data_IF_597786088827
#
_entry.id   IF_597786088827
#
_cell.length_a   1.000
_cell.length_b   1.000
_cell.length_c   1.000
_cell.angle_alpha   90.00
_cell.angle_beta   90.00
_cell.angle_gamma   90.00
#
_symmetry.space_group_name_H-M   'P 1'
#
loop_
_entity.id
_entity.type
_entity.pdbx_description
1 polymer ?
#
# COMPACT_ATOMS: atom_id res chain seq x y z
N UNK A 1 33.84 30.81 -7.51
CA UNK A 1 33.82 29.50 -8.15
C UNK A 1 32.38 29.00 -7.80
N UNK A 2 31.04 29.10 -8.08
CA UNK A 2 30.09 28.29 -7.91
C UNK A 2 29.22 28.55 -9.50
N UNK A 3 28.62 27.37 -9.97
CA UNK A 3 28.49 27.20 -10.97
C UNK A 3 28.24 25.82 -11.72
N UNK A 4 27.36 24.90 -11.88
CA UNK A 4 26.97 23.92 -12.54
C UNK A 4 26.24 22.66 -11.84
N UNK A 5 24.97 22.84 -11.30
CA UNK A 5 23.39 22.32 -11.33
C UNK A 5 22.56 23.04 -12.16
N UNK A 6 22.77 22.81 -13.21
CA UNK A 6 21.62 23.62 -14.35
C UNK A 6 21.94 22.78 -15.91
N UNK A 7 20.30 22.10 -16.37
CA UNK A 7 20.54 21.69 -17.40
C UNK A 7 20.10 19.70 -17.50
N UNK A 8 19.45 19.31 -16.51
CA UNK A 8 18.82 18.24 -16.69
C UNK A 8 17.97 18.78 -18.37
N UNK A 9 18.18 18.81 -19.25
CA UNK A 9 17.51 18.76 -20.42
C UNK A 9 16.04 17.97 -20.04
N UNK A 10 14.70 18.67 -19.83
CA UNK A 10 13.76 17.95 -20.20
C UNK A 10 13.71 17.83 -21.42
N UNK A 11 13.25 16.94 -22.11
CA UNK A 11 12.96 16.12 -23.63
C UNK A 11 11.41 17.27 -24.14
N UNK A 12 11.38 17.91 -24.81
CA UNK A 12 10.42 18.71 -24.93
C UNK A 12 9.37 17.81 -25.98
N UNK A 13 9.42 16.57 -26.35
CA UNK A 13 8.70 15.63 -26.83
C UNK A 13 7.87 15.01 -25.90
N UNK A 14 6.66 15.24 -25.64
CA UNK A 14 5.31 14.40 -25.51
C UNK A 14 4.19 15.46 -24.38
N UNK A 15 4.74 16.60 -24.55
CA UNK A 15 3.06 17.27 -24.35
C UNK A 15 2.24 17.97 -25.14
N UNK A 16 1.17 17.63 -25.16
CA UNK A 16 -0.22 17.45 -25.77
C UNK A 16 -1.48 17.41 -24.61
N UNK A 17 -2.80 18.14 -24.46
CA UNK A 17 -3.67 18.67 -23.79
C UNK A 17 -4.68 17.28 -23.34
N UNK A 18 -4.28 15.95 -24.08
CA UNK A 18 -4.94 14.70 -23.85
C UNK A 18 -4.54 14.10 -23.35
N UNK A 19 -5.66 13.36 -22.13
CA UNK A 19 -5.53 12.49 -21.56
C UNK A 19 -4.17 11.38 -21.51
N UNK A 20 -2.53 11.95 -21.00
CA UNK A 20 -1.86 10.75 -20.73
C UNK A 20 -1.39 9.83 -20.33
N UNK A 21 -2.44 9.36 -19.95
CA UNK A 21 -2.45 7.91 -19.33
C UNK A 21 -3.18 6.63 -20.16
N UNK A 22 -3.83 6.96 -21.41
CA UNK A 22 -4.79 6.20 -22.28
C UNK A 22 -3.50 4.61 -23.03
N UNK A 23 -2.12 5.05 -22.86
CA UNK A 23 -1.77 4.29 -23.70
C UNK A 23 -0.39 3.41 -22.23
N UNK A 24 -0.89 3.64 -20.99
CA UNK A 24 -0.54 3.40 -19.82
C UNK A 24 -1.63 1.87 -20.01
N UNK A 25 -3.14 2.39 -19.59
CA UNK A 25 -3.56 1.58 -19.28
C UNK A 25 -3.96 0.16 -20.18
N UNK A 26 -3.54 0.12 -21.32
CA UNK A 26 -3.66 -0.51 -22.51
C UNK A 26 -2.62 -1.59 -22.24
N UNK A 27 -1.07 -1.19 -21.74
CA UNK A 27 -0.04 -2.20 -21.24
C UNK A 27 -0.80 -3.29 -20.22
N UNK A 28 0.30 -4.28 -21.20
CA UNK A 28 0.41 -5.54 -20.06
C UNK A 28 1.29 -5.49 -19.00
N UNK A 29 1.43 -6.09 -17.83
CA UNK A 29 1.92 -5.90 -16.44
C UNK A 29 3.32 -6.86 -17.11
N UNK A 30 3.32 -7.86 -17.50
CA UNK A 30 4.61 -8.23 -18.31
C UNK A 30 5.40 -7.43 -18.72
N UNK A 31 4.90 -6.85 -19.86
CA UNK A 31 5.28 -5.61 -20.36
C UNK A 31 6.84 -4.64 -19.64
N UNK A 32 6.74 -4.66 -17.96
CA UNK A 32 7.45 -4.10 -16.60
C UNK A 32 8.02 -5.04 -16.38
N UNK A 33 7.51 -5.93 -15.77
CA UNK A 33 8.33 -6.85 -15.12
C UNK A 33 9.38 -7.71 -15.36
N UNK A 34 9.19 -8.10 -17.27
CA UNK A 34 10.18 -8.88 -17.82
C UNK A 34 11.83 -7.74 -17.71
N UNK A 35 11.56 -6.40 -17.72
CA UNK A 35 12.58 -5.89 -17.92
C UNK A 35 13.25 -5.19 -16.48
N UNK A 36 12.61 -6.31 -15.21
CA UNK A 36 13.48 -6.03 -14.25
C UNK A 36 14.54 -6.96 -14.01
N UNK A 37 16.25 -6.30 -13.92
CA UNK A 37 17.26 -7.41 -13.76
C UNK A 37 17.37 -8.56 -12.72
N UNK A 38 18.35 -9.20 -13.00
CA UNK A 38 18.58 -10.39 -11.59
C UNK A 38 18.59 -9.82 -10.72
N UNK A 39 18.73 -10.33 -9.26
CA UNK A 39 18.69 -10.18 -7.85
C UNK A 39 20.17 -10.05 -7.89
N UNK A 40 20.90 -10.57 -8.07
CA UNK A 40 22.56 -10.69 -8.41
C UNK A 40 23.47 -9.43 -8.76
N UNK A 41 23.17 -8.91 -10.33
CA UNK A 41 22.91 -7.31 -10.72
C UNK A 41 22.18 -6.56 -9.89
N UNK A 42 21.02 -5.94 -9.39
CA UNK A 42 20.47 -5.43 -8.29
C UNK A 42 21.13 -5.31 -7.14
N UNK A 43 21.66 -5.95 -6.61
CA UNK A 43 22.43 -5.99 -5.38
C UNK A 43 24.07 -5.76 -5.76
N UNK A 44 24.47 -6.16 -6.60
CA UNK A 44 25.93 -5.42 -6.67
C UNK A 44 25.16 -3.67 -7.04
N UNK A 45 24.77 -3.30 -7.57
CA UNK A 45 24.50 -1.84 -8.13
C UNK A 45 24.36 -1.36 -6.70
N UNK A 46 23.96 -1.45 -6.05
CA UNK A 46 23.17 -1.09 -4.50
C UNK A 46 24.55 -1.15 -3.23
N UNK A 47 25.47 -2.31 -3.24
CA UNK A 47 26.93 -2.41 -2.63
C UNK A 47 27.67 -1.24 -3.10
N UNK A 48 27.41 -0.88 -4.67
CA UNK A 48 28.56 0.00 -4.80
C UNK A 48 27.87 1.72 -4.80
N UNK A 49 26.21 1.72 -3.62
CA UNK A 49 26.50 2.43 -3.38
C UNK A 49 26.22 2.46 -1.74
N UNK A 50 27.00 1.28 -1.28
CA UNK A 50 26.98 1.42 0.21
C UNK A 50 25.99 0.48 0.81
N UNK A 51 25.05 -0.14 0.09
CA UNK A 51 23.78 -0.78 0.63
C UNK A 51 24.02 -2.00 0.30
N UNK A 52 23.43 -2.69 1.24
CA UNK A 52 23.35 -3.75 1.44
C UNK A 52 25.14 -5.02 1.62
N UNK A 53 26.13 -4.02 1.86
CA UNK A 53 27.56 -4.88 1.88
C UNK A 53 27.74 -5.85 2.63
N UNK A 54 27.18 -6.13 3.37
CA UNK A 54 27.31 -7.46 3.87
C UNK A 54 26.22 -9.14 3.53
N UNK A 55 25.66 -8.45 2.37
CA UNK A 55 24.39 -9.36 1.69
C UNK A 55 25.57 -10.51 0.14
N UNK A 56 25.13 -11.34 0.68
CA UNK A 56 25.83 -12.65 -0.83
C UNK A 56 24.32 -12.52 -1.90
N UNK A 57 25.03 -12.51 -3.28
CA UNK A 57 24.20 -12.44 -4.44
C UNK A 57 24.12 -13.85 -4.54
N UNK A 58 22.48 -14.16 -4.55
CA UNK A 58 22.19 -15.55 -4.37
C UNK A 58 21.15 -15.50 -6.51
N UNK A 59 21.16 -16.60 -6.89
CA UNK A 59 20.45 -16.25 -8.17
C UNK A 59 18.66 -16.99 -8.24
N UNK A 60 18.64 -15.56 -7.80
CA UNK A 60 17.07 -15.25 -7.70
C UNK A 60 16.53 -14.29 -8.67
N UNK A 61 15.68 -14.28 -9.76
CA UNK A 61 14.79 -13.71 -10.84
C UNK A 61 13.39 -13.51 -10.11
N UNK A 62 13.32 -12.31 -11.44
CA UNK A 62 11.60 -12.02 -11.46
C UNK A 62 10.58 -12.73 -11.26
N UNK A 63 10.83 -13.83 -12.52
CA UNK A 63 10.21 -15.10 -13.16
C UNK A 63 9.84 -15.57 -12.05
N UNK A 64 11.36 -16.39 -11.50
CA UNK A 64 11.11 -16.81 -9.97
C UNK A 64 10.44 -16.74 -8.91
N UNK A 65 10.00 -15.23 -8.68
CA UNK A 65 9.43 -14.57 -7.58
C UNK A 65 7.95 -14.80 -7.96
N UNK A 66 7.77 -14.04 -9.70
CA UNK A 66 6.06 -14.39 -9.82
C UNK A 66 5.66 -15.91 -9.88
N UNK A 67 6.48 -16.83 -10.40
CA UNK A 67 5.63 -17.87 -10.27
C UNK A 67 5.53 -18.41 -8.83
N UNK A 68 6.57 -18.25 -8.04
CA UNK A 68 6.76 -18.54 -6.42
C UNK A 68 5.40 -17.58 -5.92
N UNK A 69 5.31 -16.45 -6.05
CA UNK A 69 4.67 -15.61 -5.35
C UNK A 69 3.04 -15.63 -5.85
N UNK A 70 2.65 -15.49 -7.45
CA UNK A 70 1.78 -15.33 -7.67
C UNK A 70 0.80 -17.07 -8.40
N UNK A 71 -0.10 -16.94 -7.53
CA UNK A 71 -0.87 -18.53 -7.89
C UNK A 71 -0.94 -18.72 -9.56
N UNK A 72 -1.12 -20.18 -9.79
CA UNK A 72 -0.86 -20.62 -11.33
C UNK A 72 -2.05 -19.82 -12.04
N UNK A 73 -3.64 -20.10 -11.24
CA UNK A 73 -4.22 -19.41 -11.54
C UNK A 73 -4.63 -17.87 -12.37
N UNK A 74 -3.95 -17.06 -11.61
CA UNK A 74 -3.68 -15.81 -11.82
C UNK A 74 -2.56 -15.27 -12.42
N UNK A 75 -1.70 -16.04 -13.00
CA UNK A 75 -0.36 -15.79 -13.48
C UNK A 75 -0.96 -15.47 -15.04
N UNK A 76 -1.92 -15.64 -15.84
CA UNK A 76 -2.27 -15.39 -16.70
C UNK A 76 -2.74 -13.74 -17.07
N UNK A 77 -2.84 -13.05 -15.65
CA UNK A 77 -3.80 -11.79 -15.70
C UNK A 77 -2.25 -10.69 -15.57
N UNK A 78 -1.04 -11.14 -15.80
CA UNK A 78 -0.07 -10.77 -15.98
C UNK A 78 0.43 -10.15 -17.34
N UNK A 79 -0.59 -10.64 -18.39
CA UNK A 79 -0.81 -10.72 -19.72
C UNK A 79 -1.55 -9.87 -20.40
N UNK A 80 -2.89 -9.53 -19.00
CA UNK A 80 -4.04 -8.81 -19.44
C UNK A 80 -3.83 -7.31 -19.64
N UNK A 81 -4.59 -6.46 -20.28
CA UNK A 81 -4.44 -4.76 -20.45
C UNK A 81 -4.88 -4.26 -18.95
N UNK A 82 -4.27 -3.51 -18.18
CA UNK A 82 -4.94 -3.11 -17.13
C UNK A 82 -6.18 -2.72 -16.66
N UNK A 83 -7.08 -2.13 -17.87
CA UNK A 83 -8.53 -1.74 -17.85
C UNK A 83 -9.42 -2.77 -17.59
N UNK A 84 -9.02 -4.10 -18.66
CA UNK A 84 -9.70 -4.97 -18.68
C UNK A 84 -9.74 -5.70 -17.08
N UNK A 85 -8.17 -5.53 -16.54
CA UNK A 85 -8.15 -6.34 -15.36
C UNK A 85 -9.32 -5.98 -14.36
N UNK A 86 -9.04 -4.50 -14.23
CA UNK A 86 -10.10 -3.71 -13.21
C UNK A 86 -11.60 -3.86 -13.16
N UNK A 87 -12.00 -3.71 -14.78
CA UNK A 87 -13.38 -4.08 -15.11
C UNK A 87 -13.83 -5.35 -14.98
N UNK A 88 -13.11 -6.48 -14.67
CA UNK A 88 -13.68 -7.92 -14.46
C UNK A 88 -14.83 -7.81 -13.28
N UNK A 89 -15.77 -8.47 -13.35
CA UNK A 89 -16.42 -8.31 -12.66
C UNK A 89 -16.23 -9.11 -11.03
N UNK A 90 -16.27 -8.98 -10.15
CA UNK A 90 -16.29 -9.41 -8.77
C UNK A 90 -17.58 -10.11 -8.68
N UNK A 91 -16.56 -11.82 -8.17
CA UNK A 91 -17.47 -12.83 -7.64
C UNK A 91 -17.40 -13.06 -6.26
N UNK A 92 -18.27 -13.81 -6.01
CA UNK A 92 -18.61 -13.91 -4.26
C UNK A 92 -17.93 -15.20 -3.87
N UNK A 93 -17.05 -16.16 -5.02
CA UNK A 93 -15.92 -16.86 -4.88
C UNK A 93 -14.70 -16.79 -4.63
N UNK A 94 -14.58 -15.34 -5.16
CA UNK A 94 -13.38 -14.49 -5.19
C UNK A 94 -13.23 -13.37 -3.56
N UNK A 95 -14.15 -13.12 -3.10
CA UNK A 95 -14.16 -12.69 -2.43
C UNK A 95 -14.12 -13.32 -0.61
N UNK A 96 -14.68 -15.06 -0.90
CA UNK A 96 -15.04 -15.23 0.26
C UNK A 96 -13.83 -15.84 1.32
N UNK A 97 -12.78 -16.27 0.66
CA UNK A 97 -11.55 -16.62 1.15
C UNK A 97 -11.17 -15.42 2.07
N UNK A 98 -11.71 -14.13 1.67
CA UNK A 98 -10.97 -12.78 2.30
C UNK A 98 -11.98 -12.59 3.60
N UNK A 99 -12.91 -12.51 3.69
CA UNK A 99 -14.07 -12.49 4.71
C UNK A 99 -14.44 -13.53 5.62
N UNK A 100 -14.01 -14.62 4.88
CA UNK A 100 -14.37 -15.86 6.21
C UNK A 100 -13.70 -15.95 7.02
N UNK A 101 -14.07 -15.76 8.11
CA UNK A 101 -14.05 -15.99 9.75
C UNK A 101 -13.68 -17.43 10.08
N UNK A 102 -12.57 -18.13 10.48
CA UNK A 102 -12.49 -19.29 11.08
C UNK A 102 -13.16 -19.25 12.25
N UNK A 103 -14.04 -20.23 13.20
CA UNK A 103 -15.11 -20.00 13.80
C UNK A 103 -14.17 -20.38 15.37
N UNK A 104 -13.03 -21.13 14.90
CA UNK A 104 -11.76 -21.37 16.18
C UNK A 104 -10.63 -19.92 16.27
N UNK A 105 -11.19 -18.98 15.74
CA UNK A 105 -10.02 -17.75 15.73
C UNK A 105 -10.81 -16.28 16.05
N UNK A 106 -12.13 -16.71 16.68
CA UNK A 106 -12.48 -16.18 16.96
C UNK A 106 -12.76 -15.55 18.91
N UNK A 107 -12.58 -16.32 19.61
CA UNK A 107 -11.98 -16.31 20.93
C UNK A 107 -10.61 -15.59 21.21
N UNK A 108 -10.79 -14.84 21.93
CA UNK A 108 -9.40 -13.81 22.52
C UNK A 108 -9.39 -14.39 24.00
N UNK A 109 -8.13 -14.28 24.36
CA UNK A 109 -7.42 -14.35 25.64
C UNK A 109 -8.27 -13.38 26.16
N UNK A 110 -8.27 -13.19 27.79
CA UNK A 110 -8.64 -12.27 28.81
C UNK A 110 -7.61 -10.59 28.44
N UNK A 111 -6.54 -10.78 28.42
CA UNK A 111 -5.82 -9.58 28.24
C UNK A 111 -6.26 -8.89 26.91
N UNK A 112 -6.62 -9.48 26.06
CA UNK A 112 -6.85 -9.00 25.16
C UNK A 112 -8.24 -8.49 24.82
N UNK A 113 -9.25 -9.35 25.49
CA UNK A 113 -10.62 -8.69 25.34
C UNK A 113 -10.90 -7.28 26.11
N UNK A 114 -10.21 -6.54 26.79
CA UNK A 114 -10.45 -5.10 27.22
C UNK A 114 -10.03 -4.63 25.71
N UNK A 115 -9.23 -4.55 24.90
CA UNK A 115 -9.37 -4.25 23.82
C UNK A 115 -10.45 -3.74 22.50
N UNK A 116 -11.18 -4.67 23.09
CA UNK A 116 -12.54 -5.15 22.32
C UNK A 116 -13.15 -3.83 21.34
N UNK A 117 -13.18 -2.32 22.44
CA UNK A 117 -13.99 -1.42 21.67
C UNK A 117 -12.66 -1.09 21.41
N UNK A 118 -11.65 -0.27 21.80
CA UNK A 118 -10.56 0.38 20.94
C UNK A 118 -10.10 -0.31 19.38
N UNK A 119 -10.36 -1.72 19.11
CA UNK A 119 -10.31 -2.47 17.69
C UNK A 119 -11.69 -1.97 17.19
N UNK A 120 -12.75 -2.48 17.80
CA UNK A 120 -14.25 -1.65 16.68
C UNK A 120 -14.36 -0.29 16.24
N UNK A 121 -13.72 0.73 17.04
CA UNK A 121 -12.85 2.15 16.74
C UNK A 121 -12.04 2.02 15.89
N UNK A 122 -11.45 1.37 16.04
CA UNK A 122 -10.07 1.48 14.62
C UNK A 122 -10.88 1.15 13.40
N UNK A 123 -11.46 -0.11 13.37
CA UNK A 123 -11.98 -0.52 12.20
C UNK A 123 -13.29 0.42 11.59
N UNK A 124 -14.00 1.03 12.58
CA UNK A 124 -14.80 1.94 12.00
C UNK A 124 -14.22 3.33 11.46
N UNK A 125 -13.06 4.06 12.08
CA UNK A 125 -12.38 4.78 11.48
C UNK A 125 -11.67 4.49 10.46
N UNK A 126 -11.04 3.34 10.30
CA UNK A 126 -10.71 3.21 8.86
C UNK A 126 -11.48 2.88 7.89
N UNK A 127 -13.02 3.09 8.24
CA UNK A 127 -13.96 2.88 7.09
C UNK A 127 -14.24 4.78 6.83
N UNK A 128 -14.19 5.15 7.82
CA UNK A 128 -15.06 6.29 7.74
C UNK A 128 -13.79 7.28 7.18
N UNK A 129 -12.62 7.00 7.17
CA UNK A 129 -11.59 7.48 6.70
C UNK A 129 -11.54 7.99 5.10
N UNK A 130 -11.57 5.71 4.55
CA UNK A 130 -11.50 5.94 3.22
C UNK A 130 -13.19 6.79 2.51
N UNK A 131 -14.18 7.07 3.15
CA UNK A 131 -15.48 7.62 3.06
C UNK A 131 -15.59 9.32 3.24
N UNK A 132 -14.25 9.85 4.32
CA UNK A 132 -14.20 11.26 4.27
C UNK A 132 -13.94 12.23 3.16
N UNK A 133 -14.27 13.30 3.19
CA UNK A 133 -14.02 14.32 2.34
C UNK A 133 -12.53 14.30 1.71
N UNK A 134 -11.54 14.04 2.25
CA UNK A 134 -10.31 14.21 2.07
C UNK A 134 -10.19 12.67 1.04
N UNK A 135 -10.55 11.90 1.58
CA UNK A 135 -10.80 10.45 0.24
C UNK A 135 -11.22 10.56 -0.95
N UNK A 136 -12.07 12.30 -1.26
CA UNK A 136 -13.26 12.19 -2.21
C UNK A 136 -11.94 13.31 -3.11
N UNK A 137 -10.98 13.81 -2.51
CA UNK A 137 -10.13 15.24 -3.33
C UNK A 137 -9.35 13.93 -4.55
N UNK A 138 -9.09 14.83 -4.99
CA UNK A 138 -7.76 14.03 -6.53
C UNK A 138 -6.46 13.92 -5.46
N UNK A 139 -6.16 12.61 -6.39
CA UNK A 139 -4.50 12.44 -5.54
C UNK A 139 -3.92 13.01 -6.23
N UNK A 140 -3.15 13.93 -6.83
CA UNK A 140 -2.60 15.39 -7.20
C UNK A 140 -3.69 16.62 -7.25
N UNK A 141 -3.50 17.30 -7.11
CA UNK A 141 -3.56 18.60 -6.89
C UNK A 141 -2.83 19.45 -8.28
N UNK A 142 -3.59 20.30 -8.64
CA UNK A 142 -3.25 21.32 -9.79
C UNK A 142 -2.73 20.96 -10.51
N UNK A 143 -2.60 19.83 -11.35
CA UNK A 143 -2.41 19.01 -12.22
C UNK A 143 -3.73 18.27 -13.09
N UNK A 144 -4.54 18.55 -13.79
CA UNK A 144 -5.24 17.86 -14.18
C UNK A 144 -5.39 16.45 -14.95
N UNK A 145 -4.01 15.96 -15.50
CA UNK A 145 -3.80 15.06 -16.53
C UNK A 145 -2.90 14.17 -16.08
N UNK A 146 -2.46 14.00 -14.67
CA UNK A 146 -1.72 12.75 -14.62
C UNK A 146 -2.43 11.96 -13.87
N UNK A 147 -3.11 12.18 -12.70
CA UNK A 147 -3.16 10.92 -11.75
C UNK A 147 -5.03 11.49 -11.60
N UNK A 148 -6.01 11.40 -12.62
CA UNK A 148 -7.24 11.48 -12.44
C UNK A 148 -8.04 10.60 -11.62
N UNK A 149 -7.55 10.66 -10.58
CA UNK A 149 -8.18 9.43 -9.34
C UNK A 149 -8.64 10.40 -8.20
N UNK A 150 -9.77 9.85 -7.33
CA UNK A 150 -9.59 10.12 -6.00
C UNK A 150 -8.42 9.41 -5.21
N UNK A 151 -8.36 10.00 -4.18
CA UNK A 151 -7.77 8.96 -3.25
C UNK A 151 -8.53 7.51 -2.56
N UNK A 152 -9.32 7.79 -2.77
CA UNK A 152 -10.72 6.41 -2.27
C UNK A 152 -10.53 5.58 -3.80
N UNK A 153 -10.93 6.57 -5.06
CA UNK A 153 -10.73 5.37 -5.49
C UNK A 153 -9.21 4.67 -6.19
N UNK A 154 -8.14 5.34 -5.84
CA UNK A 154 -7.03 4.98 -5.87
C UNK A 154 -6.59 3.50 -5.07
N UNK A 155 -7.23 3.94 -3.62
CA UNK A 155 -6.90 2.76 -2.87
C UNK A 155 -7.68 1.35 -2.63
N UNK A 156 -8.95 1.87 -3.46
CA UNK A 156 -9.84 0.67 -3.76
C UNK A 156 -9.49 0.11 -5.45
N UNK A 157 -9.30 1.05 -6.14
CA UNK A 157 -8.63 0.10 -7.24
C UNK A 157 -7.29 -0.81 -7.00
N UNK A 158 -6.16 -0.48 -6.40
CA UNK A 158 -5.32 -0.90 -5.66
C UNK A 158 -5.81 -2.22 -4.46
N UNK A 159 -6.73 -2.46 -4.16
CA UNK A 159 -7.34 -3.67 -3.29
C UNK A 159 -8.08 -4.60 -4.29
N UNK A 160 -8.45 -3.77 -5.32
CA UNK A 160 -8.93 -4.60 -6.55
C UNK A 160 -7.49 -5.46 -7.13
N UNK A 161 -6.56 -5.19 -7.22
CA UNK A 161 -5.34 -5.25 -8.08
C UNK A 161 -4.85 -6.50 -7.47
N UNK A 162 -4.48 -6.21 -5.97
CA UNK A 162 -4.11 -6.98 -5.35
C UNK A 162 -5.22 -8.60 -5.33
N UNK A 163 -6.59 -8.46 -4.82
CA UNK A 163 -7.06 -9.50 -4.72
C UNK A 163 -6.94 -10.62 -6.69
N UNK A 164 -7.48 -9.46 -7.48
CA UNK A 164 -6.82 -10.43 -8.91
C UNK A 164 -5.97 -10.95 -8.81
N UNK A 165 -4.71 -10.61 -8.35
CA UNK A 165 -3.13 -11.77 -8.45
C UNK A 165 -3.17 -12.60 -7.09
N UNK A 166 -4.31 -12.58 -6.66
CA UNK A 166 -4.16 -13.91 -5.49
C UNK A 166 -3.35 -13.54 -4.72
N UNK A 167 -3.41 -12.44 -4.37
CA UNK A 167 -2.70 -11.65 -2.95
C UNK A 167 -3.46 -12.24 -1.51
N UNK A 168 -2.70 -12.82 -0.54
CA UNK A 168 -3.28 -12.84 0.74
C UNK A 168 -4.10 -11.79 1.49
N UNK A 169 -5.12 -11.66 2.10
CA UNK A 169 -5.83 -10.76 2.85
C UNK A 169 -4.80 -9.60 3.25
N UNK A 170 -3.69 -10.03 4.07
CA UNK A 170 -2.45 -8.72 4.53
C UNK A 170 -2.09 -8.29 3.50
N UNK A 171 -1.87 -8.77 2.37
CA UNK A 171 -1.41 -8.14 1.33
C UNK A 171 -2.31 -7.05 0.60
N UNK A 172 -3.84 -7.72 0.47
CA UNK A 172 -4.80 -7.13 -0.17
C UNK A 172 -4.99 -5.53 0.76
N UNK A 173 -4.79 -5.58 1.85
CA UNK A 173 -5.18 -4.69 2.87
C UNK A 173 -3.75 -3.71 2.79
N UNK A 174 -2.40 -4.20 2.72
CA UNK A 174 -1.32 -3.27 2.53
C UNK A 174 -1.98 -2.58 1.16
N UNK A 175 -2.32 -3.27 0.00
CA UNK A 175 -2.52 -2.61 -0.94
C UNK A 175 -3.36 -1.48 -0.81
N UNK A 176 -4.57 -1.99 -0.44
CA UNK A 176 -5.54 -0.58 -0.52
C UNK A 176 -5.37 0.24 0.62
N UNK A 177 -4.50 0.15 1.87
CA UNK A 177 -4.27 1.13 3.20
C UNK A 177 -2.83 2.26 2.53
N UNK A 178 -1.84 1.72 1.46
CA UNK A 178 -0.80 2.28 1.41
C UNK A 178 -0.79 3.78 1.71
N UNK A 179 -1.49 4.26 1.26
CA UNK A 179 -1.88 6.33 1.21
C UNK A 179 -2.76 6.32 2.12
N UNK A 180 -3.50 5.56 3.21
CA UNK A 180 -4.39 6.12 4.50
C UNK A 180 -3.67 7.02 5.13
N UNK A 181 -2.90 7.41 5.13
CA UNK A 181 -2.92 9.04 6.01
C UNK A 181 -3.07 10.11 4.95
N UNK A 182 -2.85 9.85 3.57
CA UNK A 182 -3.61 11.42 2.81
C UNK A 182 -4.96 11.37 3.24
N UNK A 183 -5.73 10.73 3.79
CA UNK A 183 -7.21 10.92 4.23
C UNK A 183 -7.13 11.34 5.47
N UNK A 184 -6.42 11.75 6.43
CA UNK A 184 -5.72 11.93 7.48
C UNK A 184 -5.73 13.96 7.45
N UNK A 185 -4.56 14.05 7.00
CA UNK A 185 -4.23 15.27 6.57
C UNK A 185 -4.32 16.48 5.36
N UNK A 186 -5.56 17.53 5.71
CA UNK A 186 -5.27 18.47 4.74
C UNK A 186 -3.87 18.83 3.95
N UNK A 187 -2.90 19.19 4.00
CA UNK A 187 -2.01 19.82 3.60
C UNK A 187 -1.08 19.08 2.63
N UNK A 188 -1.15 18.76 1.46
CA UNK A 188 -0.60 18.37 0.58
C UNK A 188 1.29 18.09 0.53
N UNK A 189 1.57 19.41 0.79
CA UNK A 189 3.24 18.91 0.83
C UNK A 189 3.43 18.11 2.32
N UNK A 190 2.74 17.94 3.36
CA UNK A 190 2.77 17.43 4.30
C UNK A 190 2.52 16.34 4.27
N UNK A 191 2.22 15.65 3.65
CA UNK A 191 1.12 14.41 3.14
C UNK A 191 2.41 13.74 2.22
N UNK A 192 2.59 14.40 1.78
CA UNK A 192 3.91 14.14 0.08
C UNK A 192 5.09 13.41 1.24
N UNK A 193 5.36 14.15 2.04
CA UNK A 193 6.92 14.25 2.69
C UNK A 193 6.44 13.08 3.69
N UNK A 194 5.46 13.07 4.81
CA UNK A 194 5.40 12.28 5.78
C UNK A 194 4.25 10.97 5.40
N UNK A 195 3.59 10.86 4.43
CA UNK A 195 2.26 9.71 4.71
C UNK A 195 2.70 8.19 4.54
N UNK A 196 4.03 8.02 4.20
CA UNK A 196 4.24 6.27 4.10
C UNK A 196 5.07 6.02 5.49
N UNK A 197 4.72 7.16 6.42
CA UNK A 197 5.54 7.02 7.67
C UNK A 197 4.82 7.09 8.77
N UNK A 198 3.50 7.88 8.37
CA UNK A 198 2.04 8.08 8.96
C UNK A 198 0.94 6.82 9.02
N UNK A 199 1.37 6.74 7.30
CA UNK A 199 0.13 5.18 7.33
C UNK A 199 0.81 3.77 7.89
N UNK A 200 2.10 3.93 8.03
CA UNK A 200 2.84 2.56 8.51
C UNK A 200 2.39 2.74 9.92
N UNK A 201 2.01 3.20 10.63
CA UNK A 201 2.07 3.54 12.00
C UNK A 201 0.36 3.26 12.28
N UNK A 202 -0.34 4.02 11.35
CA UNK A 202 -1.79 3.23 11.42
C UNK A 202 -2.42 2.18 10.76
N UNK A 203 -1.38 1.26 10.08
CA UNK A 203 -1.42 0.23 9.48
C UNK A 203 -1.07 -1.13 10.71
N UNK A 204 -0.09 -0.58 11.71
CA UNK A 204 0.21 -1.25 12.43
C UNK A 204 -0.32 -2.14 12.86
N UNK A 205 -1.72 -1.93 13.77
CA UNK A 205 -2.34 -2.75 14.36
C UNK A 205 -2.93 -3.74 13.58
N UNK A 206 -2.55 -3.70 12.11
CA UNK A 206 -3.32 -5.15 11.40
C UNK A 206 -2.18 -6.21 11.25
N UNK A 207 -0.75 -6.04 12.24
CA UNK A 207 0.36 -7.03 11.79
C UNK A 207 0.50 -7.62 10.37
N UNK A 208 0.59 -6.61 9.36
CA UNK A 208 0.83 -6.96 7.87
C UNK A 208 1.88 -7.38 7.80
N UNK A 209 1.68 -8.76 7.22
CA UNK A 209 3.72 -9.13 6.92
C UNK A 209 4.45 -8.84 6.09
N UNK A 210 3.99 -7.40 5.66
CA UNK A 210 4.70 -6.27 4.94
C UNK A 210 4.39 -4.95 5.11
N UNK A 211 5.03 -4.09 5.67
CA UNK A 211 5.00 -2.86 6.06
C UNK A 211 5.01 -2.06 4.38
N UNK A 212 4.48 -1.95 3.32
CA UNK A 212 4.08 -1.73 1.85
C UNK A 212 4.41 -0.06 2.09
N UNK A 213 3.59 0.28 3.08
CA UNK A 213 3.36 1.91 3.64
C UNK A 213 4.47 2.57 3.68
N UNK A 214 5.41 2.06 4.78
CA UNK A 214 6.78 2.28 4.99
C UNK A 214 7.72 2.41 3.64
N UNK A 215 7.19 1.16 2.76
CA UNK A 215 8.48 0.44 1.71
C UNK A 215 8.32 1.45 0.18
N UNK A 216 7.21 2.00 -0.03
CA UNK A 216 6.69 1.77 -1.31
C UNK A 216 7.50 2.49 -2.19
N UNK A 217 7.75 4.33 -1.24
CA UNK A 217 9.03 4.86 -1.74
C UNK A 217 10.62 3.94 -1.83
N UNK A 218 11.15 2.89 -1.45
CA UNK A 218 12.14 2.41 -1.90
C UNK A 218 11.90 1.85 -3.01
N UNK A 219 11.02 1.32 -3.62
CA UNK A 219 10.12 0.93 -4.30
C UNK A 219 10.38 1.20 -5.66
N UNK A 220 9.84 2.83 -4.88
CA UNK A 220 9.97 3.58 -6.53
C UNK A 220 10.93 3.91 -7.17
N UNK A 221 12.18 4.24 -6.07
CA UNK A 221 13.57 4.51 -6.26
C UNK A 221 14.17 2.92 -6.75
N UNK A 222 13.81 1.85 -6.84
CA UNK A 222 14.38 0.88 -6.82
C UNK A 222 14.02 0.55 -8.84
N UNK A 223 12.63 0.60 -8.46
CA UNK A 223 11.94 0.37 -10.25
C UNK A 223 12.92 1.69 -10.81
N UNK A 224 13.14 3.26 -10.57
CA UNK A 224 13.36 4.12 -11.18
C UNK A 224 15.05 3.74 -11.97
N UNK A 225 15.34 3.11 -11.27
CA UNK A 225 17.22 2.54 -11.36
C UNK A 225 17.19 1.68 -11.88
N UNK A 226 16.24 0.35 -11.96
CA UNK A 226 16.58 -1.30 -12.55
C UNK A 226 15.32 -1.36 -13.61
N UNK A 227 13.93 -0.79 -13.24
CA UNK A 227 13.58 -0.89 -15.17
C UNK A 227 13.62 0.35 -15.68
N UNK A 228 13.90 -0.79 -16.91
CA UNK A 228 13.85 0.73 -18.27
C UNK A 228 12.71 1.72 -18.46
N UNK A 229 11.79 0.78 -18.25
CA UNK A 229 10.41 1.17 -19.18
C UNK A 229 9.63 2.05 -17.74
N UNK A 230 9.98 2.00 -16.96
CA UNK A 230 9.01 2.59 -15.46
C UNK A 230 9.29 4.14 -15.71
N UNK A 231 9.71 5.05 -16.10
CA UNK A 231 9.89 5.86 -16.81
C UNK A 231 8.92 6.86 -17.07
N UNK A 232 7.81 5.65 -18.19
CA UNK A 232 6.94 6.00 -18.94
C UNK A 232 5.27 5.66 -17.98
N UNK A 233 5.53 4.89 -16.93
CA UNK A 233 4.53 4.60 -16.03
C UNK A 233 4.54 5.41 -14.49
N UNK A 234 5.60 5.45 -14.00
CA UNK A 234 5.89 7.07 -13.27
C UNK A 234 5.14 8.44 -13.15
N UNK A 235 4.29 8.47 -12.68
CA UNK A 235 4.14 10.01 -12.75
C UNK A 235 4.73 11.03 -12.39
N UNK A 236 4.11 12.40 -12.76
CA UNK A 236 6.00 13.13 -12.85
C UNK A 236 5.62 14.30 -10.99
N UNK A 237 3.93 13.59 -10.36
CA UNK A 237 4.14 13.86 -9.39
C UNK A 237 5.14 13.04 -8.14
N UNK A 238 4.80 11.60 -8.44
CA UNK A 238 5.76 10.26 -7.72
C UNK A 238 7.26 10.80 -7.89
N UNK A 239 7.40 11.33 -9.29
CA UNK A 239 9.11 11.12 -9.54
C UNK A 239 9.41 12.47 -8.38
N UNK A 240 8.80 13.56 -8.42
CA UNK A 240 9.13 14.83 -7.63
C UNK A 240 9.23 14.15 -6.16
N UNK A 241 8.33 13.70 -5.67
CA UNK A 241 8.58 13.34 -4.08
C UNK A 241 9.49 12.52 -4.05
N UNK A 242 10.10 11.81 -5.01
CA UNK A 242 11.25 10.41 -4.81
C UNK A 242 11.84 11.64 -4.11
N UNK A 243 12.57 12.57 -4.40
CA UNK A 243 13.83 13.36 -4.36
C UNK A 243 13.63 13.49 -2.75
N UNK A 244 12.14 14.10 -2.20
CA UNK A 244 12.19 14.23 -0.98
C UNK A 244 12.18 12.54 -0.36
N UNK A 245 11.95 11.76 -0.65
CA UNK A 245 11.89 10.31 -0.16
C UNK A 245 12.96 9.69 -0.46
N UNK A 246 14.19 9.44 -1.27
CA UNK A 246 15.75 9.55 -1.03
C UNK A 246 16.30 10.03 0.33
N UNK A 247 15.45 10.47 1.28
CA UNK A 247 16.83 10.88 2.24
C UNK A 247 16.16 10.12 3.20
N UNK A 248 14.64 9.72 3.14
CA UNK A 248 14.20 8.54 4.07
C UNK A 248 14.98 7.18 4.17
N UNK A 249 15.46 7.15 2.69
CA UNK A 249 15.97 5.53 2.98
C UNK A 249 16.80 4.95 3.45
N UNK A 250 17.98 5.77 3.80
CA UNK A 250 19.09 5.32 4.39
C UNK A 250 18.50 4.29 6.00
N UNK A 251 17.91 4.82 6.77
CA UNK A 251 17.31 4.12 7.59
C UNK A 251 16.76 2.64 7.52
N UNK A 252 15.72 2.97 6.52
CA UNK A 252 15.11 1.72 6.03
C UNK A 252 15.72 0.58 5.64
N UNK A 253 16.78 1.27 5.16
CA UNK A 253 18.01 0.11 4.44
C UNK A 253 19.03 -0.83 5.36
N UNK A 254 19.52 0.40 6.52
CA UNK A 254 19.93 -0.24 7.39
C UNK A 254 18.89 -1.59 8.18
N UNK A 255 17.29 -0.97 8.58
CA UNK A 255 16.50 -2.16 9.38
C UNK A 255 16.14 -3.34 8.31
N UNK A 256 16.32 -3.01 6.83
CA UNK A 256 16.43 -4.52 5.85
C UNK A 256 18.08 -5.18 5.91
N UNK A 257 18.73 -4.41 5.99
CA UNK A 257 20.53 -4.92 5.98
C UNK A 257 20.64 -5.80 7.08
N UNK A 258 19.91 -5.40 8.18
CA UNK A 258 20.27 -6.00 9.58
C UNK A 258 19.41 -7.03 9.74
N UNK A 259 17.96 -6.73 9.74
CA UNK A 259 16.55 -8.11 9.68
C UNK A 259 16.25 -9.17 8.92
N UNK A 260 16.99 -8.79 7.78
CA UNK A 260 16.61 -10.25 6.76
C UNK A 260 17.69 -10.81 6.04
N UNK A 261 18.05 -12.21 6.12
CA UNK A 261 18.61 -13.08 4.97
C UNK A 261 19.13 -12.84 3.83
N UNK A 262 20.12 -12.73 3.00
CA UNK A 262 19.85 -12.60 1.53
C UNK A 262 19.16 -13.46 0.64
N UNK A 263 18.35 -14.66 1.05
CA UNK A 263 17.49 -14.91 0.60
C UNK A 263 15.98 -13.89 0.81
N UNK A 264 15.67 -13.90 2.17
CA UNK A 264 14.16 -13.09 2.33
C UNK A 264 14.71 -11.14 1.55
N UNK A 265 15.98 -10.97 1.73
CA UNK A 265 15.79 -9.59 1.06
C UNK A 265 15.37 -9.98 -0.84
N UNK A 266 16.08 -10.79 -1.33
CA UNK A 266 15.31 -11.07 -2.92
C UNK A 266 13.99 -11.07 -3.13
N UNK A 267 13.66 -11.88 -2.27
CA UNK A 267 12.07 -11.71 -2.05
C UNK A 267 11.08 -10.40 -2.10
N UNK A 268 11.57 -9.79 -0.72
CA UNK A 268 11.71 -8.78 -0.04
C UNK A 268 11.81 -7.47 -1.66
N UNK A 269 12.66 -7.31 -2.25
CA UNK A 269 13.01 -6.40 -3.41
C UNK A 269 12.18 -6.58 -4.26
N UNK A 270 11.71 -7.47 -4.90
CA UNK A 270 10.96 -8.08 -5.99
C UNK A 270 9.86 -8.12 -5.39
N UNK A 271 9.16 -8.61 -4.18
CA UNK A 271 7.57 -8.18 -3.75
C UNK A 271 7.71 -6.42 -3.50
N UNK A 272 8.35 -5.46 -2.95
CA UNK A 272 8.33 -3.99 -3.20
C UNK A 272 7.72 -3.74 -4.69
N UNK A 273 8.73 -4.07 -5.31
CA UNK A 273 8.80 -3.39 -6.58
C UNK A 273 7.93 -3.82 -7.96
N UNK A 274 7.02 -5.39 -7.48
CA UNK A 274 6.17 -6.11 -7.84
C UNK A 274 4.51 -5.11 -7.66
N UNK A 275 4.64 -4.94 -6.43
CA UNK A 275 3.59 -4.04 -5.56
C UNK A 275 3.25 -2.90 -6.52
N UNK A 276 4.37 -2.15 -6.37
CA UNK A 276 4.61 -0.83 -6.75
C UNK A 276 4.13 -0.74 -7.92
N UNK A 277 4.63 -1.21 -8.99
CA UNK A 277 4.62 -1.35 -10.67
C UNK A 277 2.85 -1.85 -11.21
N UNK A 278 2.82 -2.98 -10.35
CA UNK A 278 1.56 -4.03 -11.05
C UNK A 278 0.26 -3.34 -9.87
N UNK A 279 0.62 -2.78 -8.70
CA UNK A 279 -0.62 -2.21 -8.29
C UNK A 279 -0.98 -1.12 -8.18
N UNK A 280 0.02 -0.07 -6.51
CA UNK A 280 0.02 1.14 -6.54
C UNK A 280 0.26 2.08 -8.11
N UNK A 281 1.48 1.85 -8.94
CA UNK A 281 1.62 3.05 -9.93
C UNK A 281 0.20 2.30 -10.94
N UNK A 282 -0.34 1.41 -10.97
CA UNK A 282 -1.17 0.85 -11.93
C UNK A 282 -2.81 1.08 -11.65
N UNK A 283 -3.26 1.93 -10.33
CA UNK A 283 -4.49 1.86 -9.68
C UNK A 283 -4.45 3.34 -9.75
N UNK A 284 -4.60 3.63 -11.33
CA UNK A 284 -4.70 5.22 -11.29
C UNK A 284 -5.61 5.40 -13.13
N UNK A 285 -6.34 4.80 -12.98
CA UNK A 285 -7.44 4.56 -14.06
C UNK A 285 -8.45 5.26 -13.53
N UNK A 286 -9.02 6.49 -14.64
CA UNK A 286 -10.17 7.54 -14.22
C UNK A 286 -10.72 6.56 -14.27
N UNK A 287 -11.91 7.14 -13.26
CA UNK A 287 -13.52 6.30 -12.75
C UNK A 287 -14.42 6.28 -14.03
N UNK A 288 -14.10 7.66 -15.27
CA UNK A 288 -15.11 7.83 -15.89
C UNK A 288 -14.39 7.21 -17.23
N UNK A 289 -13.81 6.60 -17.30
CA UNK A 289 -12.27 5.62 -18.21
C UNK A 289 -13.41 4.18 -17.86
N UNK A 290 -13.50 3.90 -16.74
CA UNK A 290 -13.93 2.97 -16.24
C UNK A 290 -15.71 2.95 -16.37
N UNK A 291 -16.47 4.16 -16.27
CA UNK A 291 -17.36 3.83 -16.68
C UNK A 291 -17.68 3.78 -18.42
N UNK A 292 -17.02 4.73 -19.16
CA UNK A 292 -17.10 4.03 -20.36
C UNK A 292 -16.96 2.56 -20.74
N UNK A 293 -16.03 1.50 -20.09
CA UNK A 293 -15.79 0.27 -20.22
C UNK A 293 -16.99 -0.64 -19.55
N UNK A 294 -17.76 0.24 -18.96
CA UNK A 294 -18.44 -1.29 -18.14
C UNK A 294 -19.99 -0.50 -18.54
N UNK A 295 -20.29 0.02 -19.82
CA UNK A 295 -21.02 0.05 -20.50
C UNK A 295 -22.47 -0.17 -19.62
N UNK A 296 -22.65 0.88 -18.73
CA UNK A 296 -24.20 0.74 -17.94
C UNK A 296 -24.58 0.13 -16.87
N UNK A 297 -22.86 -0.44 -16.40
CA UNK A 297 -23.05 -1.17 -15.32
C UNK A 297 -22.30 -0.23 -13.92
N UNK A 298 -22.66 0.03 -13.10
CA UNK A 298 -22.59 0.92 -12.02
C UNK A 298 -21.05 0.63 -11.62
N UNK A 299 -20.53 1.98 -11.39
CA UNK A 299 -19.22 1.27 -10.79
C UNK A 299 -18.63 1.19 -9.83
N UNK A 300 -19.61 1.25 -8.32
CA UNK A 300 -19.56 0.87 -7.25
C UNK A 300 -19.52 -1.06 -6.82
N UNK A 301 -19.98 -1.75 -8.44
CA UNK A 301 -19.68 -3.15 -8.39
C UNK A 301 -18.29 -3.74 -9.05
N UNK A 302 -17.50 -2.71 -9.31
CA UNK A 302 -16.01 -2.95 -9.39
C UNK A 302 -15.10 -3.03 -8.26
N UNK A 303 -15.72 -2.52 -7.11
CA UNK A 303 -15.27 -2.62 -5.88
C UNK A 303 -15.43 -2.79 -4.68
N UNK A 304 -14.99 -3.54 -3.42
CA UNK A 304 -15.24 -3.59 -2.36
C UNK A 304 -16.32 -2.70 -1.81
N UNK A 305 -16.79 -2.91 -1.03
CA UNK A 305 -18.05 -2.30 -0.65
C UNK A 305 -17.49 -2.14 0.75
N UNK A 306 -17.82 -1.26 2.02
CA UNK A 306 -17.64 -0.88 2.92
C UNK A 306 -17.66 -2.07 4.24
N UNK A 307 -18.79 -2.47 3.82
CA UNK A 307 -18.82 -4.45 4.47
C UNK A 307 -17.79 -5.58 4.81
N UNK A 308 -17.79 -5.30 2.76
CA UNK A 308 -16.92 -6.11 2.58
C UNK A 308 -15.09 -5.51 3.22
N UNK A 309 -14.54 -4.71 3.21
CA UNK A 309 -13.93 -3.90 3.70
C UNK A 309 -13.84 -4.22 5.73
N UNK A 310 -14.52 -3.84 5.72
CA UNK A 310 -15.07 -4.52 7.42
C UNK A 310 -14.50 -5.28 7.64
N UNK A 311 -14.82 -6.37 6.82
CA UNK A 311 -15.06 -8.12 7.28
C UNK A 311 -13.81 -8.36 7.43
N UNK A 312 -12.81 -7.87 6.20
CA UNK A 312 -11.28 -7.99 5.55
C UNK A 312 -10.59 -7.46 7.00
N UNK A 313 -10.94 -5.99 7.13
CA UNK A 313 -10.11 -5.51 8.48
C UNK A 313 -9.95 -6.69 10.03
N UNK A 314 -11.83 -6.63 9.83
CA UNK A 314 -11.43 -7.88 11.46
C UNK A 314 -11.07 -8.84 11.67
N UNK A 315 -11.01 -9.45 10.13
CA UNK A 315 -10.78 -10.85 9.67
C UNK A 315 -8.56 -10.94 10.31
N UNK A 316 -8.33 -10.48 9.51
CA UNK A 316 -6.90 -9.33 9.55
C UNK A 316 -6.50 -9.07 10.60
N UNK A 317 -7.32 -7.98 12.16
CA UNK A 317 -7.03 -8.46 13.00
C UNK A 317 -6.62 -9.40 14.00
N UNK A 318 -7.97 -10.10 13.69
CA UNK A 318 -8.35 -11.46 14.64
C UNK A 318 -7.03 -12.72 14.40
N UNK A 319 -6.71 -12.46 12.82
CA UNK A 319 -5.59 -13.20 12.42
C UNK A 319 -4.33 -13.11 13.30
N UNK A 320 -3.73 -11.84 12.97
CA UNK A 320 -2.96 -11.52 13.91
C UNK A 320 -2.59 -11.35 15.50
N UNK A 321 -4.19 -11.10 16.22
CA UNK A 321 -3.83 -11.35 17.33
C UNK A 321 -3.68 -12.88 17.98
N UNK A 322 -4.45 -13.62 17.23
CA UNK A 322 -3.81 -14.96 17.60
C UNK A 322 -2.85 -15.04 17.09
N UNK A 323 -1.82 -14.92 15.92
CA UNK A 323 -0.75 -14.72 15.82
C UNK A 323 -0.05 -14.41 17.18
N UNK A 324 0.03 -13.06 18.10
CA UNK A 324 0.65 -12.39 18.76
C UNK A 324 0.28 -14.07 20.09
N UNK A 325 -1.19 -14.30 20.66
CA UNK A 325 -0.91 -15.34 21.69
C UNK A 325 -0.37 -16.62 21.16
N UNK A 326 -0.33 -17.27 20.05
CA UNK A 326 0.28 -18.48 19.44
C UNK A 326 2.18 -18.24 19.79
N UNK A 327 2.45 -16.57 19.27
CA UNK A 327 4.22 -17.40 19.40
C UNK A 327 4.93 -16.32 20.76
N UNK A 328 4.14 -15.84 21.59
CA UNK A 328 4.80 -14.56 22.85
C UNK A 328 4.06 -15.21 23.96
N UNK A 329 5.52 -15.41 24.68
CA UNK A 329 5.24 -16.29 26.32
C UNK A 329 4.99 -15.34 27.38
N UNK A 330 4.75 -14.25 26.74
CA UNK A 330 4.40 -12.92 28.02
C UNK A 330 2.71 -12.56 27.07
N UNK A 331 2.06 -12.90 27.35
CA UNK A 331 0.89 -12.39 26.51
C UNK A 331 0.39 -10.76 27.43
N UNK A 332 1.02 -10.41 28.16
CA UNK A 332 0.68 -9.37 28.93
C UNK A 332 1.53 -8.34 28.34
N UNK A 333 2.74 -8.21 27.93
CA UNK A 333 3.24 -7.27 27.91
C UNK A 333 2.85 -7.31 26.13
N UNK A 334 2.61 -8.46 25.69
CA UNK A 334 2.67 -8.75 23.97
C UNK A 334 1.11 -7.71 23.99
N UNK A 335 -0.07 -7.65 25.13
CA UNK A 335 -1.19 -7.30 25.03
C UNK A 335 -0.66 -5.42 25.32
N UNK A 336 0.09 -5.36 26.07
CA UNK A 336 0.41 -4.12 26.11
C UNK A 336 1.11 -3.11 25.01
N UNK A 337 1.62 -3.59 24.53
CA UNK A 337 2.61 -3.68 23.03
C UNK A 337 1.92 -3.57 21.41
N UNK A 338 0.88 -4.29 21.73
CA UNK A 338 -0.26 -3.96 20.65
C UNK A 338 -1.36 -2.68 21.17
N UNK A 339 -1.87 -2.52 22.32
CA UNK A 339 -2.07 -1.22 23.06
C UNK A 339 -1.66 -0.03 22.35
N UNK A 340 -0.49 0.34 22.87
CA UNK A 340 0.56 1.10 22.18
C UNK A 340 0.30 1.64 21.05
N UNK A 341 0.55 0.48 19.79
CA UNK A 341 0.23 0.55 18.23
C UNK A 341 -0.92 1.01 18.38
N UNK A 342 -2.08 0.56 18.95
CA UNK A 342 -3.28 0.75 18.49
C UNK A 342 -3.70 2.28 18.70
N UNK A 343 -3.59 2.29 19.62
CA UNK A 343 -3.46 3.72 20.57
C UNK A 343 -3.25 4.96 19.35
N UNK A 344 -1.41 4.64 19.28
CA UNK A 344 -1.08 5.61 18.12
C UNK A 344 -1.71 5.69 16.84
N UNK A 345 -2.29 4.75 16.62
CA UNK A 345 -2.73 4.60 15.05
C UNK A 345 -4.53 5.74 14.94
N UNK A 346 -5.16 5.12 16.35
CA UNK A 346 -6.35 5.63 16.96
C UNK A 346 -6.29 7.43 16.66
N UNK A 347 -5.35 8.23 17.66
CA UNK A 347 -4.74 9.42 17.43
C UNK A 347 -4.43 9.69 16.24
N UNK A 348 -3.81 9.05 15.54
CA UNK A 348 -3.73 9.45 13.83
C UNK A 348 -4.80 9.58 13.14
N UNK A 349 -6.08 9.00 13.30
CA UNK A 349 -6.46 8.82 12.52
C UNK A 349 -7.79 10.05 13.01
N UNK A 350 -8.05 9.95 14.16
CA UNK A 350 -8.67 11.16 15.10
C UNK A 350 -8.44 12.51 14.63
N UNK A 351 -7.08 12.89 14.23
CA UNK A 351 -6.50 14.23 13.67
C UNK A 351 -7.41 14.16 11.98
N UNK A 352 -7.90 13.31 11.61
CA UNK A 352 -8.74 13.50 10.23
C UNK A 352 -10.48 13.77 10.73
N UNK A 353 -10.74 13.65 12.06
CA UNK A 353 -12.21 13.98 12.50
C UNK A 353 -12.76 15.32 12.17
N UNK A 354 -11.93 16.13 12.53
CA UNK A 354 -11.92 17.65 12.19
C UNK A 354 -12.79 17.66 10.55
N UNK A 355 -12.40 16.64 9.70
CA UNK A 355 -12.54 16.90 8.24
C UNK A 355 -13.71 15.85 7.87
N UNK A 356 -14.16 15.01 8.54
CA UNK A 356 -15.18 14.79 8.33
C UNK A 356 -16.38 14.50 8.61
N UNK A 357 -17.03 15.57 9.48
CA UNK A 357 -17.90 16.07 9.99
C UNK A 357 -18.84 14.90 10.84
N UNK A 358 -18.23 13.93 11.06
CA UNK A 358 -18.60 12.77 12.23
C UNK A 358 -18.34 13.38 13.70
N UNK A 359 -19.43 13.07 14.41
CA UNK A 359 -19.54 13.57 15.62
C UNK A 359 -18.71 12.48 16.57
N UNK A 360 -18.61 11.39 16.00
CA UNK A 360 -18.41 9.84 17.13
C UNK A 360 -16.68 10.14 17.16
N UNK A 361 -16.10 11.06 16.37
CA UNK A 361 -14.63 10.68 16.07
C UNK A 361 -14.46 11.36 17.19
N UNK A 362 -15.22 12.30 17.28
CA UNK A 362 -14.79 13.40 18.53
C UNK A 362 -14.57 12.81 19.64
N UNK A 363 -15.45 12.21 19.90
CA UNK A 363 -15.35 11.44 21.64
C UNK A 363 -14.23 10.88 21.75
N UNK A 364 -13.61 10.44 20.41
CA UNK A 364 -12.09 10.03 20.94
C UNK A 364 -11.85 10.88 21.33
N UNK A 365 -11.47 12.24 20.63
CA UNK A 365 -10.53 13.19 21.36
C UNK A 365 -10.33 13.07 22.81
N UNK A 366 -11.49 13.03 23.51
CA UNK A 366 -11.63 13.17 24.71
C UNK A 366 -10.64 11.56 25.37
N UNK A 367 -9.47 11.45 26.12
CA UNK A 367 -8.99 10.20 26.26
C UNK A 367 -9.32 9.60 27.44
N UNK A 368 -9.84 7.98 27.19
CA UNK A 368 -9.26 7.60 27.94
C UNK A 368 -7.83 7.45 28.90
N UNK A 369 -8.14 7.81 29.47
CA UNK A 369 -6.41 7.44 30.52
C UNK A 369 -6.33 6.12 30.72
N UNK A 370 -5.88 5.80 29.76
CA UNK A 370 -5.24 4.34 30.06
C UNK A 370 -3.70 4.74 30.93
N UNK A 371 -4.05 4.69 31.90
CA UNK A 371 -3.05 4.85 33.28
C UNK A 371 -2.79 3.09 33.63
N UNK A 372 -1.71 2.89 32.75
CA UNK A 372 -1.76 1.27 33.44
C UNK A 372 -0.96 1.37 35.28
N UNK A 373 -1.52 1.11 35.59
CA UNK A 373 -1.64 0.55 37.18
C UNK A 373 -0.50 0.84 38.23
N UNK A 374 -0.48 1.93 38.90
CA UNK A 374 0.85 1.55 40.02
C UNK A 374 0.57 0.70 41.07
#
# INVERSE_FOLDING_TARGET
MLLRFSHVRFSPRFFSTQAHNLPAFQRKLIDFTAHIPDYPFILSELQKKGFFIKKIPIPYTMNRFLLTRIPECCRSFLHKPLLKLLTMPLTQESIQPHVRLDARKIELPQALKELRSPLEHYVKFMIDLLNNNLAQRDYEIGVPTYENVSERSHALQAGIFALRFGLSTDKILAMLLHDISRMTHPDFDFSNEHHHLESSDIVAPLGLSLDYTRHHGLAKYLLRKFCLPYSQLISPFSERSLSTQERTLPPLIEVLDTQLSSEELAKFIYEIMFLRVSIDDSSKIPDAKLVEELAGTPLASLYFDDVTIEKMLIKQLLEHLHQLVACNADIEQAAADYARKLDKALRLMVRAASYSAETEMQEYICPPVFRPGR
#
